data_IF_982507907687
#
_entry.id   IF_982507907687
#
_cell.length_a   1.000
_cell.length_b   1.000
_cell.length_c   1.000
_cell.angle_alpha   90.00
_cell.angle_beta   90.00
_cell.angle_gamma   90.00
#
_symmetry.space_group_name_H-M   'P 1'
#
loop_
_entity.id
_entity.type
_entity.pdbx_description
1 polymer ?
#
# COMPACT_ATOMS: atom_id res chain seq x y z
N UNK A 1 -11.86 -2.35 38.77
CA UNK A 1 -11.68 -2.94 37.58
C UNK A 1 -10.00 -2.85 36.74
N UNK A 2 -9.54 -1.69 36.72
CA UNK A 2 -8.27 -1.61 36.04
C UNK A 2 -7.32 -2.44 37.11
N UNK A 3 -7.44 -1.82 38.49
CA UNK A 3 -6.59 -2.54 39.32
C UNK A 3 -7.16 -4.15 40.12
N UNK A 4 -8.28 -4.65 40.06
CA UNK A 4 -8.88 -5.24 40.54
C UNK A 4 -9.04 -6.51 40.15
N UNK A 5 -9.22 -6.86 38.56
CA UNK A 5 -8.86 -7.72 37.47
C UNK A 5 -7.67 -8.27 37.68
N UNK A 6 -6.72 -7.59 37.81
CA UNK A 6 -5.07 -8.24 38.07
C UNK A 6 -4.49 -8.56 39.83
N UNK A 7 -5.33 -8.17 40.34
CA UNK A 7 -4.70 -8.75 41.70
C UNK A 7 -6.27 -9.08 42.46
N UNK A 8 -7.23 -9.06 42.40
CA UNK A 8 -8.62 -9.58 43.58
C UNK A 8 -9.59 -9.80 42.41
N UNK A 9 -10.21 -10.91 42.21
CA UNK A 9 -11.08 -11.76 41.22
C UNK A 9 -12.40 -11.14 41.62
N UNK A 10 -12.66 -10.63 43.46
CA UNK A 10 -13.98 -10.02 43.62
C UNK A 10 -14.41 -9.30 43.06
N UNK A 11 -13.94 -7.80 42.65
CA UNK A 11 -14.03 -7.22 41.71
C UNK A 11 -14.63 -7.33 40.58
N UNK A 12 -14.13 -8.02 39.55
CA UNK A 12 -14.56 -8.40 38.50
C UNK A 12 -15.97 -9.12 38.38
N UNK A 13 -15.79 -10.33 40.04
CA UNK A 13 -17.35 -10.64 39.99
C UNK A 13 -18.55 -10.09 40.32
N UNK A 14 -17.90 -9.07 41.04
CA UNK A 14 -18.94 -8.06 41.57
C UNK A 14 -19.35 -7.21 40.30
N UNK A 15 -18.65 -7.00 39.38
CA UNK A 15 -19.06 -6.39 38.53
C UNK A 15 -19.85 -6.81 37.50
N UNK A 16 -19.69 -8.82 37.45
CA UNK A 16 -21.00 -9.31 36.46
C UNK A 16 -22.08 -9.31 37.03
N UNK A 17 -22.03 -9.61 38.39
CA UNK A 17 -23.10 -9.57 39.07
C UNK A 17 -23.84 -8.49 38.67
N UNK A 18 -23.45 -7.32 39.31
CA UNK A 18 -24.37 -6.07 38.66
C UNK A 18 -24.04 -5.77 37.68
N UNK A 19 -24.10 -6.52 36.33
CA UNK A 19 -24.59 -6.38 35.24
C UNK A 19 -23.70 -4.80 35.01
N UNK A 20 -23.06 -4.34 35.22
CA UNK A 20 -22.36 -3.02 35.11
C UNK A 20 -22.03 -2.96 33.16
N UNK A 21 -22.01 -3.35 32.89
CA UNK A 21 -21.81 -3.54 31.09
C UNK A 21 -23.43 -3.06 30.53
N UNK A 22 -24.47 -3.88 31.04
CA UNK A 22 -25.94 -3.62 30.96
C UNK A 22 -26.24 -2.35 31.09
N UNK A 23 -25.85 -1.91 32.74
CA UNK A 23 -25.99 -0.57 33.30
C UNK A 23 -25.29 0.72 32.46
N UNK A 24 -24.38 0.81 31.41
CA UNK A 24 -23.52 1.56 30.70
C UNK A 24 -24.43 1.80 29.48
N UNK A 25 -24.03 0.21 28.71
CA UNK A 25 -25.45 0.24 27.47
C UNK A 25 -26.85 1.25 27.99
N UNK A 26 -27.65 0.83 29.12
CA UNK A 26 -28.94 1.63 29.54
C UNK A 26 -28.65 3.33 29.69
N UNK A 27 -27.58 3.50 30.39
CA UNK A 27 -27.03 5.23 30.72
C UNK A 27 -26.96 5.63 29.49
N UNK A 28 -25.99 5.43 28.27
CA UNK A 28 -26.26 5.52 27.00
C UNK A 28 -27.19 5.95 26.14
N UNK A 29 -28.21 4.60 26.41
CA UNK A 29 -29.64 4.94 25.86
C UNK A 29 -30.62 5.99 26.48
N UNK A 30 -30.46 6.25 27.40
CA UNK A 30 -31.50 7.21 28.35
C UNK A 30 -30.64 8.87 28.69
N UNK A 31 -29.53 8.72 28.04
CA UNK A 31 -28.53 9.79 28.50
C UNK A 31 -28.92 10.98 27.37
N UNK A 32 -29.09 12.09 27.41
CA UNK A 32 -29.16 12.75 26.39
C UNK A 32 -28.22 14.22 26.19
N UNK A 33 -27.44 14.06 27.83
CA UNK A 33 -26.01 14.98 27.92
C UNK A 33 -24.59 14.06 27.36
N UNK A 34 -24.12 14.90 26.31
CA UNK A 34 -22.60 13.71 25.57
C UNK A 34 -21.52 14.24 26.60
N UNK A 35 -21.69 14.69 27.48
CA UNK A 35 -20.53 14.84 28.80
C UNK A 35 -20.74 12.61 29.26
N UNK A 36 -22.09 12.85 29.45
CA UNK A 36 -22.11 10.97 29.66
C UNK A 36 -21.56 9.98 28.84
N UNK A 37 -21.93 10.21 27.26
CA UNK A 37 -21.19 9.66 26.45
C UNK A 37 -19.61 9.39 26.60
N UNK A 38 -18.92 10.51 26.60
CA UNK A 38 -17.63 11.07 26.51
C UNK A 38 -17.14 10.24 28.02
N UNK A 39 -17.45 10.33 29.05
CA UNK A 39 -17.35 9.78 30.19
C UNK A 39 -16.97 7.96 29.73
N UNK A 40 -18.64 7.69 29.30
CA UNK A 40 -18.32 6.72 29.46
C UNK A 40 -17.50 5.88 28.47
N UNK A 41 -17.36 6.43 27.27
CA UNK A 41 -16.23 6.21 26.23
C UNK A 41 -14.69 5.64 26.63
N UNK A 42 -14.44 7.25 27.63
CA UNK A 42 -13.30 7.16 28.37
C UNK A 42 -13.12 5.90 29.18
N UNK A 43 -14.02 5.91 30.09
CA UNK A 43 -14.06 4.84 31.07
C UNK A 43 -14.13 3.58 30.49
N UNK A 44 -14.52 3.12 29.32
CA UNK A 44 -14.61 1.71 28.88
C UNK A 44 -13.34 1.60 27.73
N UNK A 45 -12.80 2.25 26.97
CA UNK A 45 -12.04 2.35 27.20
C UNK A 45 -10.41 1.98 27.58
N UNK A 46 -10.63 2.65 28.42
CA UNK A 46 -9.27 2.46 30.07
C UNK A 46 -9.63 1.17 30.53
N UNK A 47 -10.97 1.04 30.86
CA UNK A 47 -11.42 -0.62 31.28
C UNK A 47 -10.83 -1.71 30.58
N UNK A 48 -11.27 -1.97 29.26
CA UNK A 48 -10.95 -3.01 27.78
C UNK A 48 -9.37 -2.61 28.31
N UNK A 49 -8.45 -1.95 27.50
CA UNK A 49 -7.08 -1.91 27.42
C UNK A 49 -6.67 -2.66 28.65
N UNK A 50 -7.02 -2.48 30.05
CA UNK A 50 -6.26 -2.72 31.35
C UNK A 50 -6.51 -4.14 31.46
N UNK A 51 -7.79 -4.67 30.53
CA UNK A 51 -8.39 -6.48 30.87
C UNK A 51 -7.34 -7.46 30.78
N UNK A 52 -6.64 -7.78 31.70
CA UNK A 52 -5.78 -9.10 31.15
C UNK A 52 -6.17 -10.49 31.67
N UNK A 53 -7.34 -10.39 32.23
CA UNK A 53 -7.92 -12.01 32.33
C UNK A 53 -8.33 -12.59 31.62
N UNK A 54 -8.83 -13.44 30.79
CA UNK A 54 -9.08 -14.09 29.51
C UNK A 54 -10.76 -14.56 30.06
N UNK A 55 -11.23 -14.66 31.21
CA UNK A 55 -12.60 -14.86 31.75
C UNK A 55 -12.89 -13.41 31.57
N UNK A 56 -12.18 -12.34 31.82
CA UNK A 56 -12.77 -10.99 31.54
C UNK A 56 -13.27 -10.65 30.68
N UNK A 57 -11.81 -10.76 29.64
CA UNK A 57 -12.18 -10.40 27.92
C UNK A 57 -13.38 -11.35 27.46
N UNK A 58 -13.65 -12.25 28.22
CA UNK A 58 -14.95 -13.36 27.20
C UNK A 58 -16.48 -12.71 28.04
N UNK A 59 -16.47 -12.30 29.21
CA UNK A 59 -17.64 -12.08 29.48
C UNK A 59 -17.69 -10.33 28.94
N UNK A 60 -16.81 -9.75 28.46
CA UNK A 60 -17.37 -8.53 28.16
C UNK A 60 -17.28 -8.37 26.92
N UNK A 61 -16.82 -9.31 25.82
CA UNK A 61 -16.91 -9.43 24.65
C UNK A 61 -18.28 -10.34 23.97
N UNK A 62 -18.78 -11.59 25.09
CA UNK A 62 -20.06 -12.35 24.40
C UNK A 62 -21.07 -11.69 25.18
N UNK A 63 -21.08 -10.29 25.47
CA UNK A 63 -22.23 -9.59 25.90
C UNK A 63 -22.23 -8.58 24.88
N UNK A 64 -24.29 -8.96 24.19
CA UNK A 64 -24.15 -7.46 23.13
C UNK A 64 -24.30 -6.49 23.56
N UNK A 65 -23.77 -5.89 24.61
CA UNK A 65 -23.46 -4.70 25.22
C UNK A 65 -22.79 -4.20 24.40
N UNK A 66 -21.47 -5.14 23.98
CA UNK A 66 -20.59 -4.39 23.27
C UNK A 66 -20.53 -4.37 22.13
N UNK A 67 -21.34 -4.91 21.39
CA UNK A 67 -21.94 -4.34 19.77
C UNK A 67 -22.39 -3.24 20.04
N UNK A 68 -23.48 -3.27 20.85
CA UNK A 68 -24.33 -1.73 21.01
C UNK A 68 -23.85 -0.27 21.00
N UNK A 69 -22.34 -0.69 22.08
CA UNK A 69 -21.31 0.37 22.22
C UNK A 69 -20.58 0.31 21.04
N UNK A 70 -20.11 -0.35 20.45
CA UNK A 70 -19.39 -0.19 19.20
C UNK A 70 -20.27 0.07 17.99
N UNK A 71 -21.60 -0.14 17.82
CA UNK A 71 -23.00 0.75 16.86
C UNK A 71 -23.53 1.52 17.67
N UNK A 72 -23.06 2.46 18.72
CA UNK A 72 -24.01 3.48 19.22
C UNK A 72 -23.64 4.69 18.03
N UNK A 73 -24.33 5.35 18.10
CA UNK A 73 -24.65 7.00 16.88
C UNK A 73 -24.27 7.69 17.72
N UNK A 74 -22.65 7.87 18.43
CA UNK A 74 -21.91 9.07 18.69
C UNK A 74 -22.01 10.23 18.12
N UNK A 75 -22.61 11.55 18.87
CA UNK A 75 -22.10 12.79 17.75
C UNK A 75 -20.73 13.13 17.54
N UNK A 76 -20.51 13.31 16.83
CA UNK A 76 -18.44 13.66 16.47
C UNK A 76 -18.59 15.09 16.25
N UNK A 77 -19.79 15.65 16.23
CA UNK A 77 -19.35 17.17 16.13
C UNK A 77 -18.99 17.96 17.63
N UNK A 78 -18.99 17.09 18.87
CA UNK A 78 -18.30 17.44 20.27
C UNK A 78 -17.05 17.35 19.93
N UNK A 79 -16.67 18.07 20.36
CA UNK A 79 -15.01 17.89 20.63
C UNK A 79 -14.65 17.02 21.59
N UNK A 80 -13.52 15.77 20.92
CA UNK A 80 -12.99 14.95 21.63
C UNK A 80 -13.91 13.36 21.58
N UNK A 81 -15.12 13.73 21.00
CA UNK A 81 -16.13 12.96 21.64
C UNK A 81 -15.50 11.42 20.09
N UNK A 82 -14.67 11.99 18.99
CA UNK A 82 -14.38 10.99 17.78
C UNK A 82 -12.92 10.55 18.54
N UNK A 83 -11.97 11.46 19.34
CA UNK A 83 -10.98 10.46 19.72
C UNK A 83 -11.14 9.61 20.87
N UNK A 84 -11.86 9.40 21.07
CA UNK A 84 -12.46 8.55 22.73
C UNK A 84 -12.76 7.56 21.70
N UNK A 85 -14.05 7.59 21.34
CA UNK A 85 -15.08 6.46 20.39
C UNK A 85 -13.48 5.55 19.69
N UNK A 86 -12.74 5.98 18.71
CA UNK A 86 -11.70 5.45 17.58
C UNK A 86 -10.57 4.75 19.11
N UNK A 87 -10.29 5.63 20.18
CA UNK A 87 -9.48 4.85 21.14
C UNK A 87 -10.57 3.55 21.78
N UNK A 88 -11.35 3.75 22.18
CA UNK A 88 -12.46 2.56 22.38
C UNK A 88 -12.14 1.73 21.67
N UNK A 89 -12.60 1.52 19.97
CA UNK A 89 -12.77 0.45 19.51
C UNK A 89 -11.17 0.05 19.27
N UNK A 90 -10.06 1.00 19.07
CA UNK A 90 -8.66 0.16 19.06
C UNK A 90 -8.11 -0.41 20.23
N UNK A 91 -8.76 -0.59 21.59
CA UNK A 91 -8.48 -0.69 22.97
C UNK A 91 -9.55 -2.27 22.51
N UNK A 92 -10.82 -2.38 21.91
CA UNK A 92 -11.21 -4.02 21.81
C UNK A 92 -10.67 -4.50 20.86
N UNK A 93 -9.73 -3.79 19.51
CA UNK A 93 -9.20 -4.38 18.38
C UNK A 93 -7.91 -4.96 19.11
N UNK A 94 -7.16 -4.32 20.33
CA UNK A 94 -5.97 -5.27 20.89
C UNK A 94 -6.17 -6.50 21.81
N UNK A 95 -7.19 -6.64 21.96
CA UNK A 95 -8.16 -8.25 22.71
C UNK A 95 -8.16 -9.26 21.63
N UNK A 96 -7.90 -8.77 20.31
CA UNK A 96 -8.92 -9.89 19.49
C UNK A 96 -7.47 -11.11 19.21
N UNK A 97 -8.05 -12.03 19.05
CA UNK A 97 -6.89 -13.33 19.25
C UNK A 97 -8.46 -14.79 18.30
N UNK A 98 -7.18 -15.62 18.25
CA UNK A 98 -8.22 -17.08 17.55
C UNK A 98 -9.39 -17.11 18.61
N UNK A 99 -9.40 -16.86 19.39
CA UNK A 99 -10.25 -17.59 20.73
C UNK A 99 -11.40 -16.60 21.06
N UNK A 100 -11.04 -15.13 20.66
CA UNK A 100 -12.09 -13.92 20.94
C UNK A 100 -12.78 -12.98 20.34
N UNK A 101 -11.64 -13.31 18.52
CA UNK A 101 -12.63 -12.58 17.66
C UNK A 101 -14.17 -13.32 17.25
N UNK A 102 -14.40 -14.31 17.39
CA UNK A 102 -15.79 -15.63 17.37
C UNK A 102 -16.55 -14.93 18.46
N UNK A 103 -16.25 -13.94 19.08
CA UNK A 103 -17.20 -13.33 20.43
C UNK A 103 -17.73 -12.07 19.41
N UNK A 104 -16.88 -11.03 18.22
CA UNK A 104 -17.81 -9.95 18.38
C UNK A 104 -17.85 -10.47 16.90
N UNK A 105 -18.18 -11.42 16.13
CA UNK A 105 -18.92 -11.61 15.15
C UNK A 105 -20.19 -12.09 15.20
N UNK A 106 -21.07 -12.03 14.17
CA UNK A 106 -22.23 -12.59 14.09
C UNK A 106 -22.30 -13.87 12.93
N UNK A 107 -22.24 -15.01 12.99
CA UNK A 107 -21.88 -16.25 11.91
C UNK A 107 -23.35 -16.72 11.71
N UNK A 108 -23.74 -17.02 10.33
CA UNK A 108 -24.80 -17.62 9.74
C UNK A 108 -23.98 -18.89 9.25
N UNK A 109 -24.19 -20.28 9.14
CA UNK A 109 -23.97 -21.56 8.16
C UNK A 109 -22.06 -20.96 7.97
N UNK A 110 -21.33 -21.08 9.20
CA UNK A 110 -19.96 -20.64 9.13
C UNK A 110 -19.14 -19.63 8.74
N UNK A 111 -19.93 -18.71 8.19
CA UNK A 111 -20.12 -17.42 7.63
C UNK A 111 -20.24 -16.21 8.72
N UNK A 112 -19.18 -15.26 8.36
CA UNK A 112 -19.43 -14.31 9.57
C UNK A 112 -20.22 -13.56 8.57
N UNK A 113 -21.67 -12.86 8.66
CA UNK A 113 -22.79 -12.26 8.65
C UNK A 113 -22.00 -10.68 8.83
N UNK A 114 -21.83 -10.48 9.96
CA UNK A 114 -21.72 -8.79 10.30
C UNK A 114 -20.40 -8.62 11.94
N UNK A 115 -19.76 -7.89 11.19
CA UNK A 115 -18.56 -7.78 11.97
C UNK A 115 -18.84 -5.94 12.81
N UNK A 116 -19.10 -5.81 13.40
CA UNK A 116 -19.29 -4.00 13.60
C UNK A 116 -18.34 -3.23 13.86
N UNK A 117 -17.06 -4.26 14.63
CA UNK A 117 -16.29 -3.13 14.98
C UNK A 117 -15.21 -2.79 14.20
N UNK A 118 -15.36 -3.44 13.27
CA UNK A 118 -14.52 -3.58 11.53
C UNK A 118 -15.17 -2.47 10.94
N UNK A 119 -16.32 -2.79 10.57
CA UNK A 119 -17.26 -2.16 9.70
C UNK A 119 -17.00 -0.29 10.44
N UNK A 120 -17.71 -0.40 11.69
CA UNK A 120 -17.30 1.18 12.10
C UNK A 120 -16.03 1.65 12.15
N UNK A 121 -15.14 0.93 12.49
CA UNK A 121 -13.71 1.34 12.39
C UNK A 121 -13.55 2.05 10.63
N UNK A 122 -13.84 1.51 9.84
CA UNK A 122 -13.13 1.42 8.13
C UNK A 122 -14.19 2.65 7.65
N UNK A 123 -15.65 3.68 8.46
CA UNK A 123 -15.56 4.85 8.60
C UNK A 123 -14.81 5.75 8.31
N UNK A 124 -13.67 5.83 8.88
CA UNK A 124 -12.68 6.82 9.58
C UNK A 124 -11.13 6.55 8.62
N UNK A 125 -11.25 5.51 8.28
CA UNK A 125 -9.90 5.05 7.68
C UNK A 125 -9.35 5.95 6.58
N UNK A 126 -9.94 7.72 5.96
CA UNK A 126 -9.53 8.51 5.33
C UNK A 126 -9.77 9.54 6.10
N UNK A 127 -9.64 9.90 6.84
CA UNK A 127 -9.89 10.83 7.81
C UNK A 127 -9.15 11.82 8.00
N UNK A 128 -8.91 13.42 8.13
CA UNK A 128 -8.37 14.08 7.95
C UNK A 128 -6.79 13.38 8.88
N UNK A 129 -7.63 13.96 9.83
CA UNK A 129 -6.93 13.70 11.57
C UNK A 129 -5.40 12.38 11.51
N UNK A 130 -4.42 12.36 11.24
CA UNK A 130 -3.42 11.43 11.23
C UNK A 130 -3.51 10.27 12.15
N UNK A 131 -3.14 11.07 13.41
CA UNK A 131 -3.64 9.47 14.64
C UNK A 131 -4.76 8.93 14.29
N UNK A 132 -5.93 9.59 14.25
CA UNK A 132 -7.54 8.88 13.97
C UNK A 132 -7.23 7.70 12.71
N UNK A 133 -6.36 7.93 11.09
CA UNK A 133 -5.80 7.10 10.30
C UNK A 133 -5.36 5.74 10.86
N UNK A 134 -3.89 6.28 11.67
CA UNK A 134 -2.84 5.68 12.49
C UNK A 134 -3.70 4.39 13.54
N UNK A 135 -4.55 4.92 14.24
CA UNK A 135 -5.56 4.16 15.15
C UNK A 135 -6.00 3.13 14.23
N UNK A 136 -7.05 3.48 12.96
CA UNK A 136 -7.83 2.48 12.24
C UNK A 136 -6.65 2.06 11.13
N UNK A 137 -6.02 1.82 11.17
CA UNK A 137 -4.71 1.03 10.79
C UNK A 137 -3.81 0.20 11.62
N UNK A 138 -3.61 0.35 13.02
CA UNK A 138 -3.58 -0.56 13.72
C UNK A 138 -4.38 -1.54 14.17
N UNK A 139 -5.84 -1.07 14.24
CA UNK A 139 -7.63 -1.79 14.16
C UNK A 139 -7.37 -2.79 12.99
N UNK A 140 -7.49 -2.58 11.91
CA UNK A 140 -7.51 -3.36 10.98
C UNK A 140 -6.16 -4.55 10.69
N UNK A 141 -4.85 -3.93 11.30
CA UNK A 141 -3.89 -4.82 11.48
C UNK A 141 -4.18 -5.85 12.41
N UNK A 142 -4.62 -5.68 13.42
CA UNK A 142 -5.43 -6.47 14.27
C UNK A 142 -6.04 -7.63 14.37
N UNK A 143 -7.22 -6.98 13.47
CA UNK A 143 -8.03 -7.93 12.92
C UNK A 143 -7.21 -8.85 11.33
N UNK A 144 -6.55 -8.53 10.89
CA UNK A 144 -5.78 -9.50 9.54
C UNK A 144 -4.56 -10.31 10.24
N UNK A 145 -4.30 -9.83 11.34
CA UNK A 145 -3.44 -11.21 12.15
C UNK A 145 -3.96 -11.85 12.99
N UNK A 146 -5.33 -11.92 13.17
CA UNK A 146 -5.32 -13.37 13.79
C UNK A 146 -5.56 -14.07 13.56
N UNK A 147 -5.85 -14.28 11.86
CA UNK A 147 -5.80 -15.45 11.56
C UNK A 147 -6.81 -16.25 11.25
N UNK A 148 -8.22 -15.62 11.72
CA UNK A 148 -9.18 -16.65 11.33
C UNK A 148 -9.97 -16.54 10.28
N UNK A 149 -10.21 -17.89 9.49
CA UNK A 149 -10.97 -18.39 7.91
C UNK A 149 -11.84 -17.01 7.70
N UNK A 150 -12.70 -17.72 8.93
CA UNK A 150 -14.02 -16.59 8.17
C UNK A 150 -14.15 -15.40 8.74
N UNK A 151 -13.37 -14.95 9.24
CA UNK A 151 -13.25 -13.72 9.38
C UNK A 151 -12.54 -13.23 8.11
N UNK A 152 -11.22 -13.73 7.64
CA UNK A 152 -10.30 -13.70 6.18
C UNK A 152 -11.62 -13.85 5.07
N UNK A 153 -12.59 -14.47 5.08
CA UNK A 153 -13.53 -14.21 3.80
C UNK A 153 -14.32 -13.15 4.01
N UNK A 154 -14.54 -12.69 5.27
CA UNK A 154 -15.68 -11.51 5.21
C UNK A 154 -14.79 -10.28 4.90
N UNK A 155 -13.54 -10.21 5.21
CA UNK A 155 -12.99 -8.65 5.18
C UNK A 155 -12.44 -8.82 3.24
N UNK A 156 -13.09 -10.04 3.30
CA UNK A 156 -12.39 -10.05 1.41
C UNK A 156 -13.16 -9.95 0.48
N UNK A 157 -14.37 -9.60 1.25
CA UNK A 157 -15.84 -9.73 0.56
C UNK A 157 -16.40 -8.37 0.00
N UNK A 158 -16.94 -8.47 -1.77
CA UNK A 158 -17.73 -7.12 -1.57
C UNK A 158 -19.23 -6.98 -0.72
N UNK A 159 -19.22 -5.37 -0.45
CA UNK A 159 -18.13 -4.20 -0.60
C UNK A 159 -17.34 -4.31 0.39
N UNK A 160 -16.76 -4.82 1.11
CA UNK A 160 -15.77 -4.68 2.19
C UNK A 160 -14.37 -4.68 1.13
N UNK A 161 -14.33 -5.56 0.39
CA UNK A 161 -13.13 -5.07 -0.51
C UNK A 161 -12.37 -4.20 -1.03
N UNK A 162 -13.61 -3.01 -1.65
CA UNK A 162 -13.20 -2.07 -1.60
C UNK A 162 -12.62 -1.05 -1.48
N UNK A 163 -12.73 -0.92 0.21
CA UNK A 163 -11.82 -0.19 1.16
C UNK A 163 -9.87 -0.41 0.51
N UNK A 164 -9.57 -1.31 -0.14
CA UNK A 164 -8.54 -1.56 -0.42
C UNK A 164 -8.20 -0.55 -1.98
N UNK A 165 -9.12 -0.62 -2.75
CA UNK A 165 -8.88 0.28 -4.16
C UNK A 165 -8.72 1.72 -3.64
N UNK A 166 -9.95 1.31 -2.90
CA UNK A 166 -9.99 3.24 -2.24
C UNK A 166 -9.26 4.07 -1.52
N UNK A 167 -8.43 2.84 -0.72
CA UNK A 167 -7.21 3.13 -0.33
C UNK A 167 -6.08 3.38 -1.21
N UNK A 168 -5.29 2.89 -2.21
CA UNK A 168 -5.00 2.81 -2.95
C UNK A 168 -5.08 4.73 -4.07
N UNK A 169 -6.67 4.56 -4.39
CA UNK A 169 -6.98 6.50 -4.26
C UNK A 169 -6.22 7.02 -4.13
N UNK A 170 -6.64 7.07 -2.29
CA UNK A 170 -6.28 8.09 -1.61
C UNK A 170 -4.76 8.04 -1.84
N UNK A 171 -4.08 7.02 -1.79
CA UNK A 171 -2.45 7.49 -2.01
C UNK A 171 -2.05 8.31 -3.30
N UNK A 172 -2.70 7.50 -4.02
CA UNK A 172 -2.62 7.77 -5.79
C UNK A 172 -3.09 9.40 -5.53
N UNK A 173 -3.90 10.22 -5.11
CA UNK A 173 -4.01 11.78 -4.50
C UNK A 173 -2.85 12.35 -3.67
N UNK A 174 -2.12 11.33 -2.68
CA UNK A 174 -1.16 12.07 -2.23
C UNK A 174 0.03 12.05 -2.64
N UNK A 175 0.74 11.23 -3.32
CA UNK A 175 1.56 10.90 -4.66
C UNK A 175 1.19 12.61 -5.34
N UNK A 176 0.26 12.77 -6.15
CA UNK A 176 0.14 14.09 -6.96
C UNK A 176 0.55 15.17 -6.35
N UNK A 177 -0.03 15.47 -4.98
CA UNK A 177 -0.01 16.03 -3.92
C UNK A 177 1.87 16.70 -3.30
N UNK A 178 2.32 15.47 -3.45
CA UNK A 178 3.65 15.52 -2.61
C UNK A 178 4.57 16.14 -4.47
N UNK A 179 3.51 15.84 -5.63
CA UNK A 179 4.52 16.28 -6.70
C UNK A 179 4.74 17.82 -6.78
N UNK A 180 2.74 18.18 -6.64
CA UNK A 180 2.88 19.68 -6.53
C UNK A 180 3.84 20.57 -5.73
N UNK A 181 3.87 20.04 -4.14
CA UNK A 181 4.59 20.66 -3.51
C UNK A 181 6.51 20.51 -3.92
N UNK A 182 6.68 19.74 -4.34
CA UNK A 182 8.38 19.34 -4.91
C UNK A 182 8.35 20.28 -6.32
N UNK A 183 7.67 20.98 -7.25
CA UNK A 183 7.55 21.58 -8.02
C UNK A 183 7.49 22.98 -8.01
N UNK A 184 6.60 23.14 -6.91
CA UNK A 184 6.74 24.63 -6.08
C UNK A 184 8.04 24.98 -5.70
N UNK A 185 8.66 23.97 -5.16
CA UNK A 185 10.06 24.34 -4.06
C UNK A 185 11.05 24.08 -5.36
N UNK A 186 10.98 23.72 -6.34
CA UNK A 186 11.85 24.08 -6.97
C UNK A 186 11.98 25.45 -7.96
N UNK A 187 11.22 25.94 -7.77
CA UNK A 187 10.52 27.73 -7.80
C UNK A 187 10.73 28.52 -7.13
N UNK A 188 10.78 28.13 -5.88
CA UNK A 188 10.63 29.14 -4.50
C UNK A 188 11.04 28.83 -3.58
N UNK A 189 12.35 28.89 -3.09
CA UNK A 189 12.67 27.57 -1.87
C UNK A 189 12.91 28.32 -0.40
N UNK A 190 11.85 27.93 -0.06
CA UNK A 190 10.75 28.64 1.37
C UNK A 190 11.38 27.17 2.37
N UNK A 191 11.65 27.97 3.62
CA UNK A 191 11.79 26.69 4.49
C UNK A 191 10.52 26.08 5.06
N UNK A 192 9.23 26.94 4.65
CA UNK A 192 7.99 26.26 5.27
C UNK A 192 7.44 25.24 4.01
N UNK A 193 7.86 25.00 2.91
CA UNK A 193 7.60 24.75 1.66
C UNK A 193 8.32 22.98 1.84
N UNK A 194 9.72 23.33 2.60
CA UNK A 194 10.57 22.17 2.48
C UNK A 194 10.16 21.47 3.43
N UNK A 195 9.15 21.94 4.71
CA UNK A 195 8.77 21.33 6.04
C UNK A 195 7.29 20.10 5.52
N UNK A 196 6.40 21.31 4.68
CA UNK A 196 5.72 20.35 3.93
C UNK A 196 5.88 18.99 2.82
N UNK A 197 7.19 19.48 2.47
CA UNK A 197 7.44 18.17 1.92
C UNK A 197 7.76 16.91 2.57
N UNK A 198 8.95 17.34 3.87
CA UNK A 198 9.21 16.43 4.47
C UNK A 198 8.04 15.70 4.96
N UNK A 199 7.29 15.89 5.67
CA UNK A 199 5.75 15.82 6.11
C UNK A 199 5.20 14.81 5.09
N UNK A 200 4.82 14.89 3.84
CA UNK A 200 4.37 14.36 2.68
C UNK A 200 4.91 13.30 2.95
N UNK A 201 6.68 13.77 2.16
CA UNK A 201 7.29 11.76 2.26
C UNK A 201 6.88 11.02 3.74
N UNK A 202 7.33 11.47 4.88
CA UNK A 202 6.63 10.28 5.78
C UNK A 202 5.20 10.08 5.82
N UNK A 203 4.35 10.98 4.93
CA UNK A 203 2.98 10.28 5.01
C UNK A 203 3.01 9.46 3.37
N UNK A 204 3.62 9.21 3.07
CA UNK A 204 4.06 8.18 1.73
C UNK A 204 4.49 7.31 2.23
N UNK A 205 5.85 7.24 2.98
CA UNK A 205 6.36 5.80 3.69
C UNK A 205 5.44 5.13 4.48
N UNK A 206 4.73 5.89 5.44
CA UNK A 206 3.94 5.39 6.12
C UNK A 206 2.48 4.52 5.60
N UNK A 207 2.00 4.93 4.15
CA UNK A 207 1.39 4.03 3.34
C UNK A 207 1.77 2.91 3.20
N UNK A 208 2.95 3.51 2.77
CA UNK A 208 3.34 1.70 1.99
C UNK A 208 3.47 1.40 2.80
N UNK A 209 4.41 1.65 3.77
CA UNK A 209 4.53 0.41 5.35
C UNK A 209 3.11 -0.05 5.72
N UNK A 210 2.29 0.48 5.94
CA UNK A 210 0.91 -0.34 5.94
C UNK A 210 0.81 -0.63 4.86
N UNK A 211 0.72 -0.95 3.84
CA UNK A 211 0.03 -1.77 2.49
C UNK A 211 0.81 -2.68 2.64
N UNK A 212 2.64 -2.39 2.92
CA UNK A 212 3.22 -3.78 3.11
C UNK A 212 2.78 -4.69 4.54
N UNK A 213 2.42 -4.27 5.11
CA UNK A 213 1.91 -4.73 6.21
C UNK A 213 0.53 -5.72 6.14
N UNK A 214 -0.59 -4.99 5.47
CA UNK A 214 -1.25 -5.87 4.99
C UNK A 214 -1.40 -6.75 4.00
N UNK A 215 -0.39 -6.85 3.22
CA UNK A 215 0.34 -7.92 2.23
C UNK A 215 0.83 -8.87 3.03
N UNK A 216 1.57 -8.82 3.92
CA UNK A 216 2.49 -9.46 4.85
C UNK A 216 1.26 -10.17 6.31
N UNK A 217 -0.25 -9.77 5.90
CA UNK A 217 -0.87 -10.34 7.03
C UNK A 217 -1.32 -12.02 6.87
N UNK A 218 -0.88 -12.42 5.87
CA UNK A 218 -1.14 -14.29 5.76
C UNK A 218 -2.59 -14.23 5.15
N UNK A 219 -3.57 -13.18 4.65
CA UNK A 219 -4.32 -13.11 3.57
C UNK A 219 -4.13 -13.32 2.18
N UNK A 220 -4.18 -14.16 1.76
CA UNK A 220 -3.67 -13.77 0.09
C UNK A 220 -4.26 -12.88 -0.79
N UNK A 221 -5.56 -13.29 -0.52
CA UNK A 221 -6.90 -12.14 -1.06
C UNK A 221 -6.13 -10.60 -0.74
N UNK A 222 -5.84 -10.52 0.50
CA UNK A 222 -5.53 -8.79 0.58
C UNK A 222 -4.54 -8.26 -0.05
N UNK A 223 -3.33 -9.45 -0.54
CA UNK A 223 -2.35 -9.18 -0.79
C UNK A 223 -2.45 -8.96 -2.27
N UNK A 224 -2.91 -9.68 -2.89
CA UNK A 224 -3.67 -9.47 -4.17
C UNK A 224 -4.20 -8.30 -4.60
N UNK A 225 -5.56 -7.82 -3.50
CA UNK A 225 -6.11 -6.63 -3.37
C UNK A 225 -5.22 -5.43 -4.14
N UNK A 226 -4.12 -5.62 -2.86
CA UNK A 226 -3.05 -4.31 -2.89
C UNK A 226 -2.18 -4.12 -4.10
N UNK A 227 -1.57 -5.66 -4.55
CA UNK A 227 -0.63 -5.25 -5.42
C UNK A 227 -1.50 -5.52 -7.07
N UNK A 228 -2.77 -5.72 -7.10
CA UNK A 228 -3.71 -5.86 -8.59
C UNK A 228 -3.53 -3.83 -8.13
N UNK A 229 -4.79 -3.19 -6.76
CA UNK A 229 -4.56 -1.99 -7.33
C UNK A 229 -3.32 -0.88 -7.36
N UNK A 230 -1.86 -0.85 -6.73
CA UNK A 230 -1.26 -0.14 -6.60
C UNK A 230 -0.47 -0.12 -8.30
N UNK A 231 -0.32 -1.73 -8.90
CA UNK A 231 0.45 -1.71 -10.30
C UNK A 231 -0.79 -0.84 -11.16
N UNK A 232 -1.78 -1.45 -10.82
CA UNK A 232 -2.58 -0.83 -12.37
C UNK A 232 -3.46 0.58 -11.91
N UNK A 233 -3.59 1.19 -10.53
CA UNK A 233 -4.13 2.51 -10.51
C UNK A 233 -2.51 3.85 -10.16
N UNK A 234 -1.35 2.90 -9.75
CA UNK A 234 -0.32 4.05 -9.66
C UNK A 234 0.68 3.34 -10.62
N UNK A 235 1.17 2.05 -10.80
CA UNK A 235 2.44 1.75 -11.29
C UNK A 235 2.18 2.54 -13.04
N UNK A 236 1.24 1.42 -13.45
CA UNK A 236 1.14 1.42 -14.81
C UNK A 236 0.11 2.68 -15.51
N UNK A 237 -0.61 3.44 -14.32
CA UNK A 237 -1.48 4.42 -14.43
C UNK A 237 -0.84 5.76 -14.69
N UNK A 238 0.25 6.13 -14.05
CA UNK A 238 1.00 7.54 -13.73
C UNK A 238 2.12 7.44 -13.55
N UNK A 239 2.95 6.13 -12.77
CA UNK A 239 4.44 6.62 -12.42
C UNK A 239 5.35 5.99 -14.24
N UNK A 240 4.58 5.04 -14.53
CA UNK A 240 5.77 4.63 -15.63
C UNK A 240 5.27 5.31 -17.24
N UNK A 241 3.78 5.86 -17.10
CA UNK A 241 3.85 6.92 -18.48
C UNK A 241 4.41 8.66 -18.19
N UNK A 242 4.91 8.52 -16.89
CA UNK A 242 5.70 9.70 -16.39
C UNK A 242 6.96 9.65 -16.51
N UNK A 243 7.71 8.96 -16.46
CA UNK A 243 9.08 8.51 -16.84
C UNK A 243 9.12 8.68 -18.15
N UNK A 244 8.22 7.85 -19.32
CA UNK A 244 7.92 8.08 -20.94
C UNK A 244 8.06 10.01 -21.68
N UNK A 245 7.69 10.72 -20.15
CA UNK A 245 7.09 11.86 -20.66
C UNK A 245 5.37 12.22 -21.43
N UNK A 246 5.15 11.14 -20.99
CA UNK A 246 3.21 10.59 -21.89
C UNK A 246 2.63 11.71 -21.24
N UNK A 247 2.15 12.57 -21.68
CA UNK A 247 1.04 13.47 -20.93
C UNK A 247 -0.09 13.12 -20.77
N UNK A 248 -0.77 12.10 -19.66
CA UNK A 248 -2.06 11.32 -19.36
C UNK A 248 -2.69 12.72 -18.28
N UNK A 249 -4.00 12.50 -17.83
CA UNK A 249 -4.60 13.49 -17.39
C UNK A 249 -4.32 13.30 -16.04
N UNK A 250 -3.64 12.02 -15.33
CA UNK A 250 -3.29 12.66 -14.06
C UNK A 250 -1.23 12.25 -13.99
N UNK A 251 -0.68 13.23 -13.88
CA UNK A 251 1.08 12.96 -14.35
C UNK A 251 1.61 13.80 -13.29
N UNK A 252 2.78 12.78 -12.85
CA UNK A 252 3.72 14.05 -11.78
C UNK A 252 4.96 13.52 -12.92
N UNK A 253 5.83 14.66 -11.80
CA UNK A 253 7.00 14.57 -12.71
C UNK A 253 7.99 13.54 -12.47
N UNK A 254 8.70 13.07 -13.52
CA UNK A 254 10.10 12.24 -13.53
C UNK A 254 11.00 11.91 -12.16
N UNK A 255 11.17 13.05 -11.75
CA UNK A 255 11.74 12.57 -10.45
C UNK A 255 11.03 12.11 -8.99
N UNK A 256 9.18 12.68 -9.18
CA UNK A 256 8.52 12.20 -8.26
C UNK A 256 8.19 10.62 -8.53
N UNK A 257 8.35 10.25 -9.67
CA UNK A 257 7.82 9.19 -10.70
C UNK A 257 8.71 8.05 -10.17
N UNK A 258 10.14 8.68 -10.20
CA UNK A 258 11.55 7.80 -9.72
C UNK A 258 11.29 7.58 -8.41
N UNK A 259 11.12 8.49 -7.44
CA UNK A 259 11.02 8.34 -5.79
C UNK A 259 9.87 7.18 -5.91
N UNK A 260 8.79 7.76 -5.71
CA UNK A 260 7.90 6.85 -5.98
C UNK A 260 8.13 5.04 -6.46
N UNK A 261 9.07 5.16 -7.36
CA UNK A 261 9.73 3.60 -7.74
C UNK A 261 10.34 2.56 -6.54
N UNK A 262 11.22 3.99 -6.20
CA UNK A 262 12.27 3.81 -5.16
C UNK A 262 11.40 3.29 -3.66
N UNK A 263 10.86 3.61 -3.63
CA UNK A 263 10.03 3.51 -2.45
C UNK A 263 8.84 2.12 -1.98
N UNK A 264 8.09 2.06 -3.77
CA UNK A 264 7.91 0.74 -4.22
C UNK A 264 8.77 -0.89 -3.97
N UNK A 265 9.81 -0.30 -4.60
CA UNK A 265 10.53 -1.53 -4.45
C UNK A 265 11.63 -1.52 -3.54
N UNK A 266 11.48 -0.75 -2.67
CA UNK A 266 12.33 -1.20 -1.13
C UNK A 266 11.47 -1.47 0.07
N UNK A 267 10.30 -0.77 -0.18
CA UNK A 267 9.38 -1.25 1.37
C UNK A 267 8.62 -2.28 0.78
N UNK A 268 8.21 -2.65 -0.38
CA UNK A 268 7.27 -4.16 -0.66
C UNK A 268 8.45 -4.98 -0.47
N UNK A 269 8.43 -5.99 0.72
CA UNK A 269 8.57 -7.42 0.55
C UNK A 269 8.17 -8.70 0.15
N UNK A 270 7.37 -7.69 -1.60
CA UNK A 270 6.55 -8.95 -2.40
C UNK A 270 7.30 -8.99 -3.49
N UNK A 271 7.51 -10.68 -4.03
CA UNK A 271 8.20 -11.04 -5.23
C UNK A 271 7.72 -10.83 -6.01
N UNK A 272 6.20 -10.96 -6.51
CA UNK A 272 5.73 -10.84 -7.72
C UNK A 272 5.72 -9.23 -8.33
N UNK A 273 5.18 -8.23 -7.17
CA UNK A 273 5.21 -6.57 -7.38
C UNK A 273 6.80 -5.98 -7.69
N UNK A 274 7.53 -6.58 -6.96
CA UNK A 274 9.08 -6.39 -7.83
C UNK A 274 9.54 -6.65 -8.88
N UNK A 275 9.00 -7.81 -9.46
CA UNK A 275 9.18 -8.69 -10.51
C UNK A 275 8.63 -8.22 -11.33
N UNK A 276 7.03 -7.63 -11.67
CA UNK A 276 6.58 -6.83 -12.48
C UNK A 276 6.59 -5.87 -12.75
N UNK A 277 7.26 -4.78 -11.57
CA UNK A 277 7.78 -3.55 -11.68
C UNK A 277 9.37 -3.49 -12.55
N UNK A 278 10.17 -4.63 -12.31
CA UNK A 278 11.07 -4.61 -12.72
C UNK A 278 10.90 -4.54 -14.17
N UNK A 279 10.22 -5.84 -14.50
CA UNK A 279 9.72 -6.58 -16.08
C UNK A 279 8.96 -5.29 -16.69
N UNK A 280 8.03 -4.07 -15.99
CA UNK A 280 7.52 -3.38 -16.88
C UNK A 280 8.63 -2.24 -16.81
N UNK A 281 9.44 -2.12 -16.62
CA UNK A 281 10.14 -0.94 -16.66
C UNK A 281 11.75 -1.36 -17.55
N UNK A 282 11.68 -2.87 -17.76
CA UNK A 282 13.39 -3.36 -18.84
C UNK A 282 12.23 -4.32 -19.96
N UNK A 283 11.31 -4.64 -20.01
CA UNK A 283 10.91 -5.56 -20.94
C UNK A 283 11.05 -4.49 -22.17
N UNK A 284 11.78 -5.69 -23.44
CA UNK A 284 12.01 -4.93 -24.75
C UNK A 284 10.74 -5.51 -25.04
N UNK A 285 9.32 -4.58 -26.33
CA UNK A 285 8.98 -5.65 -26.86
C UNK A 285 9.77 -6.36 -28.04
N UNK A 286 9.34 -7.40 -28.27
CA UNK A 286 10.08 -8.36 -29.20
C UNK A 286 10.09 -7.95 -30.42
N UNK A 287 11.22 -7.30 -30.55
CA UNK A 287 11.81 -7.01 -32.02
C UNK A 287 11.92 -8.74 -32.42
N UNK A 288 11.13 -8.86 -33.78
CA UNK A 288 11.35 -10.07 -34.17
C UNK A 288 12.90 -9.70 -34.88
N UNK A 289 13.38 -11.14 -34.69
CA UNK A 289 15.38 -11.36 -34.86
C UNK A 289 15.83 -10.22 -36.54
N UNK A 290 16.42 -9.28 -36.05
CA UNK A 290 17.28 -8.98 -37.07
C UNK A 290 18.83 -10.46 -37.11
N UNK A 291 18.13 -10.81 -38.61
CA UNK A 291 19.22 -12.18 -38.56
C UNK A 291 20.55 -11.74 -38.77
N UNK A 292 21.23 -12.56 -37.87
CA UNK A 292 23.37 -12.24 -38.08
C UNK A 292 23.42 -11.96 -39.27
N UNK A 293 23.96 -11.33 -39.59
CA UNK A 293 25.12 -10.82 -40.68
C UNK A 293 26.20 -12.05 -40.58
N UNK A 294 25.72 -12.76 -41.65
CA UNK A 294 27.29 -13.93 -42.24
C UNK A 294 28.22 -12.87 -42.27
N UNK A 295 29.32 -13.04 -42.30
CA UNK A 295 30.74 -12.80 -42.48
C UNK A 295 30.69 -13.37 -44.32
N UNK A 296 31.02 -12.98 -44.81
CA UNK A 296 32.29 -13.19 -46.01
C UNK A 296 32.00 -12.68 -47.32
N UNK A 297 33.00 -11.58 -47.81
CA UNK A 297 33.29 -11.06 -48.91
C UNK A 297 33.43 -11.71 -50.03
N UNK A 298 33.11 -11.16 -51.12
CA UNK A 298 33.71 -11.15 -52.22
C UNK A 298 33.51 -10.33 -53.26
N UNK A 299 34.41 -9.47 -53.93
CA UNK A 299 34.67 -8.15 -54.76
C UNK A 299 34.22 -8.34 -56.29
N UNK A 300 33.12 -7.78 -56.89
CA UNK A 300 33.50 -7.34 -58.43
C UNK A 300 32.71 -5.65 -58.24
N UNK A 301 33.46 -5.62 -59.73
CA UNK A 301 33.56 -4.10 -60.02
C UNK A 301 32.15 -3.70 -60.73
N UNK A 302 32.15 -2.24 -60.51
CA UNK A 302 31.51 -1.56 -62.19
C UNK A 302 30.51 -1.98 -63.56
N UNK A 303 29.23 -1.09 -63.34
CA UNK A 303 28.95 -0.99 -64.64
C UNK A 303 27.78 -0.41 -64.41
N UNK A 304 28.13 0.86 -65.08
CA UNK A 304 27.28 2.39 -65.19
C UNK A 304 25.77 2.26 -66.47
N UNK A 305 24.54 2.81 -65.80
CA UNK A 305 23.62 2.52 -66.80
C UNK A 305 22.49 3.83 -65.92
N UNK A 306 22.04 5.29 -66.67
CA UNK A 306 21.26 6.39 -66.51
C UNK A 306 19.84 5.81 -66.88
N UNK A 307 18.76 6.15 -66.25
CA UNK A 307 17.59 6.88 -66.61
C UNK A 307 16.80 7.21 -65.78
N UNK A 308 16.46 8.47 -65.45
CA UNK A 308 15.30 9.38 -65.26
C UNK A 308 14.07 8.65 -64.14
N UNK A 309 13.76 9.61 -63.06
CA UNK A 309 13.09 10.20 -62.63
C UNK A 309 11.32 9.55 -62.56
N UNK A 310 11.09 9.10 -62.15
CA UNK A 310 9.67 9.09 -61.17
C UNK A 310 9.36 9.05 -59.51
N UNK A 311 8.92 10.60 -59.19
CA UNK A 311 8.32 10.91 -57.91
C UNK A 311 6.94 9.67 -57.51
N UNK A 312 6.82 8.47 -56.56
CA UNK A 312 5.57 8.67 -55.74
C UNK A 312 5.73 8.77 -54.26
N UNK A 313 4.73 8.87 -53.41
CA UNK A 313 4.91 9.38 -52.17
C UNK A 313 5.13 8.13 -51.05
N UNK A 314 6.48 8.74 -50.27
CA UNK A 314 6.90 7.77 -49.27
C UNK A 314 5.98 6.53 -48.58
N UNK A 315 5.80 5.76 -49.18
CA UNK A 315 4.85 4.75 -47.88
C UNK A 315 5.79 4.59 -46.73
N UNK A 316 5.35 4.96 -45.24
CA UNK A 316 6.15 5.15 -43.90
C UNK A 316 6.59 3.40 -44.45
N UNK A 317 7.80 2.79 -44.58
CA UNK A 317 8.57 1.96 -44.45
C UNK A 317 8.27 1.63 -42.37
N UNK A 318 8.04 0.12 -42.57
CA UNK A 318 7.74 -0.54 -41.19
C UNK A 318 8.64 -0.63 -40.43
N UNK A 319 9.94 0.81 -40.56
CA UNK A 319 10.82 0.86 -39.98
C UNK A 319 10.58 1.67 -38.71
N UNK A 320 9.11 2.53 -38.83
CA UNK A 320 8.77 3.52 -38.16
C UNK A 320 7.51 3.49 -36.76
N UNK A 321 7.26 1.99 -37.14
CA UNK A 321 6.24 1.34 -35.81
C UNK A 321 7.06 1.35 -34.73
N UNK A 322 8.38 1.15 -34.92
CA UNK A 322 9.52 0.78 -33.45
C UNK A 322 10.26 1.87 -33.07
N UNK A 323 9.84 3.34 -33.12
CA UNK A 323 10.82 4.42 -32.58
C UNK A 323 9.94 4.77 -30.82
N UNK A 324 9.15 3.47 -30.60
CA UNK A 324 9.15 3.85 -29.12
C UNK A 324 9.96 3.53 -28.65
N UNK A 325 10.99 4.74 -27.87
CA UNK A 325 12.01 4.80 -26.65
C UNK A 325 11.68 3.98 -25.42
N UNK A 326 12.54 2.90 -25.12
CA UNK A 326 11.82 1.97 -24.26
C UNK A 326 12.25 2.63 -22.63
N UNK A 327 11.25 2.60 -21.63
CA UNK A 327 11.62 2.71 -20.25
C UNK A 327 12.97 3.10 -19.68
N UNK A 328 13.59 1.78 -20.29
CA UNK A 328 15.08 1.65 -19.56
C UNK A 328 16.18 2.79 -20.57
N UNK A 329 15.99 2.97 -21.69
CA UNK A 329 16.55 3.91 -23.01
C UNK A 329 16.25 5.37 -22.12
N UNK A 330 15.03 5.53 -21.68
CA UNK A 330 14.36 6.97 -20.71
C UNK A 330 15.37 7.50 -19.99
N UNK A 331 15.60 6.68 -18.75
CA UNK A 331 16.21 6.21 -17.63
C UNK A 331 17.98 6.54 -17.83
N UNK A 332 18.00 6.08 -18.72
CA UNK A 332 19.95 6.30 -19.57
C UNK A 332 19.83 7.29 -20.08
N UNK A 333 18.69 8.20 -20.69
CA UNK A 333 19.00 9.34 -21.47
C UNK A 333 18.69 10.72 -20.51
N UNK A 334 18.32 10.36 -18.88
CA UNK A 334 18.33 10.82 -18.10
C UNK A 334 19.82 11.17 -16.77
N UNK A 335 20.43 9.90 -17.52
CA UNK A 335 21.76 10.30 -16.50
C UNK A 335 22.86 10.75 -17.52
N UNK A 336 22.52 10.83 -18.70
CA UNK A 336 23.34 11.71 -19.76
C UNK A 336 23.05 13.06 -20.10
N UNK A 337 22.20 13.40 -20.23
CA UNK A 337 21.44 14.44 -20.32
C UNK A 337 20.06 15.17 -20.10
N UNK A 338 20.08 14.58 -18.60
CA UNK A 338 18.63 15.03 -17.81
C UNK A 338 19.15 16.03 -17.19
N UNK A 339 18.55 16.95 -15.99
CA UNK A 339 18.83 18.02 -14.84
C UNK A 339 19.36 16.32 -13.93
N UNK A 340 20.10 17.53 -13.05
CA UNK A 340 20.97 16.92 -11.45
C UNK A 340 19.68 15.92 -10.77
N UNK A 341 18.72 16.11 -10.72
CA UNK A 341 17.69 15.05 -9.98
C UNK A 341 17.18 14.71 -10.80
N UNK A 342 17.23 14.55 -12.25
CA UNK A 342 16.84 13.25 -13.02
C UNK A 342 18.03 12.62 -13.17
N UNK A 343 19.01 12.43 -12.89
CA UNK A 343 20.78 12.12 -13.47
C UNK A 343 20.44 11.31 -11.95
N UNK A 344 20.26 12.30 -10.69
CA UNK A 344 20.40 11.00 -9.33
C UNK A 344 19.45 10.39 -8.98
N UNK A 345 18.05 10.70 -9.76
CA UNK A 345 16.69 9.44 -9.32
C UNK A 345 16.86 8.36 -10.31
N UNK A 346 17.44 8.73 -11.54
CA UNK A 346 17.92 7.19 -12.27
C UNK A 346 18.85 6.24 -11.59
N UNK A 347 19.63 6.97 -11.27
CA UNK A 347 20.88 6.50 -10.54
C UNK A 347 20.57 5.32 -9.01
N UNK A 348 19.67 6.61 -8.37
CA UNK A 348 18.88 5.68 -7.12
C UNK A 348 17.83 4.43 -7.57
N UNK A 349 17.41 4.63 -8.64
CA UNK A 349 16.02 3.53 -9.20
C UNK A 349 17.02 3.02 -9.20
N UNK A 350 18.50 2.82 -9.83
CA UNK A 350 18.82 1.29 -10.80
C UNK A 350 20.00 0.92 -9.42
N UNK A 351 20.70 1.51 -8.31
CA UNK A 351 21.31 1.25 -7.20
C UNK A 351 19.64 0.35 -6.52
N UNK A 352 18.41 0.67 -6.36
CA UNK A 352 17.66 0.39 -5.76
C UNK A 352 17.15 -1.14 -6.19
N UNK A 353 17.03 -1.41 -7.35
CA UNK A 353 17.24 -2.60 -8.04
C UNK A 353 18.00 -3.65 -7.75
N UNK A 354 18.97 -3.27 -8.27
CA UNK A 354 20.32 -4.13 -7.94
C UNK A 354 20.20 -4.54 -6.11
N UNK A 355 19.58 -3.79 -4.89
CA UNK A 355 19.59 -3.64 -3.99
C UNK A 355 18.14 -4.59 -3.43
N UNK A 356 17.03 -4.87 -4.38
CA UNK A 356 16.03 -5.10 -3.25
C UNK A 356 16.51 -6.83 -4.15
N UNK A 357 16.11 -7.40 -2.85
CA UNK A 357 16.41 -9.09 -2.55
C UNK A 357 15.04 -9.55 -3.06
N UNK A 358 14.08 -9.22 -3.35
CA UNK A 358 12.88 -10.05 -3.83
C UNK A 358 13.26 -10.54 -5.42
N UNK A 359 14.19 -9.50 -6.29
CA UNK A 359 14.98 -9.86 -7.72
C UNK A 359 15.87 -10.76 -7.57
N UNK A 360 15.58 -11.91 -8.56
CA UNK A 360 16.23 -13.13 -8.37
C UNK A 360 17.39 -12.94 -9.59
N UNK A 361 18.32 -13.28 -9.01
CA UNK A 361 19.91 -13.34 -10.30
C UNK A 361 19.33 -13.49 -11.68
N UNK A 362 18.25 -14.42 -11.79
CA UNK A 362 17.85 -14.61 -13.41
C UNK A 362 17.02 -13.61 -13.36
N UNK A 363 16.27 -13.09 -13.04
CA UNK A 363 15.03 -11.70 -13.51
C UNK A 363 16.42 -10.82 -13.68
N UNK A 364 17.40 -9.88 -12.66
CA UNK A 364 18.32 -9.19 -13.06
C UNK A 364 19.20 -9.33 -14.53
N UNK A 365 19.20 -10.95 -14.73
CA UNK A 365 20.30 -11.30 -15.87
C UNK A 365 19.28 -10.78 -17.13
N UNK A 366 17.97 -11.18 -17.10
CA UNK A 366 17.02 -11.11 -17.92
C UNK A 366 16.67 -10.22 -18.44
N UNK A 367 17.01 -9.29 -17.61
CA UNK A 367 16.32 -7.62 -17.51
C UNK A 367 17.70 -6.93 -18.15
N UNK A 368 19.31 -7.70 -18.64
CA UNK A 368 20.35 -6.95 -18.89
C UNK A 368 21.29 -6.49 -17.53
N UNK A 369 20.66 -6.64 -16.57
CA UNK A 369 21.09 -5.18 -14.95
C UNK A 369 22.25 -5.98 -14.46
N UNK A 370 22.26 -7.57 -14.23
CA UNK A 370 23.35 -8.29 -13.26
C UNK A 370 24.46 -8.20 -13.23
N UNK A 371 25.09 -7.32 -12.18
CA UNK A 371 26.05 -6.78 -11.97
C UNK A 371 27.59 -8.02 -12.61
N UNK A 372 28.59 -7.48 -13.46
CA UNK A 372 29.33 -8.30 -14.14
C UNK A 372 30.18 -9.75 -13.29
N UNK A 373 30.34 -9.04 -12.04
CA UNK A 373 31.05 -10.05 -10.86
C UNK A 373 30.23 -11.39 -10.93
N UNK A 374 28.83 -11.43 -10.77
CA UNK A 374 27.98 -12.24 -10.26
C UNK A 374 27.35 -13.15 -12.25
N UNK A 375 28.01 -12.37 -13.01
CA UNK A 375 27.19 -12.90 -14.28
C UNK A 375 28.43 -13.96 -14.20
N UNK A 376 29.64 -13.45 -14.16
CA UNK A 376 31.18 -14.38 -14.42
C UNK A 376 31.12 -15.24 -13.33
N UNK A 377 30.89 -15.40 -11.93
CA UNK A 377 30.52 -16.56 -10.76
C UNK A 377 29.07 -17.18 -11.77
N UNK A 378 28.40 -16.94 -12.46
CA UNK A 378 27.21 -18.02 -12.56
C UNK A 378 27.93 -18.86 -13.87
N UNK A 379 28.72 -18.01 -14.79
CA UNK A 379 29.51 -18.92 -16.07
C UNK A 379 30.00 -19.51 -15.08
N UNK A 380 30.98 -19.45 -14.37
CA UNK A 380 31.84 -20.48 -13.69
C UNK A 380 31.28 -21.32 -13.27
N UNK A 381 30.45 -21.17 -12.66
CA UNK A 381 29.46 -22.11 -11.56
C UNK A 381 28.90 -23.20 -12.95
N UNK A 382 28.58 -22.36 -13.97
CA UNK A 382 27.81 -23.19 -15.43
C UNK A 382 28.81 -24.03 -15.91
N UNK A 383 30.04 -24.09 -15.91
CA UNK A 383 31.45 -24.78 -16.31
C UNK A 383 31.51 -25.63 -15.70
N UNK A 384 30.89 -25.99 -14.74
CA UNK A 384 31.51 -27.35 -13.34
C UNK A 384 32.37 -27.85 -14.03
N UNK A 385 33.58 -28.12 -13.33
CA UNK A 385 34.14 -29.10 -12.72
C UNK A 385 33.41 -29.93 -11.36
#
# INVERSE_FOLDING_TARGET
MIYGDQHDPLFFEFFMEKQIMGEFARILRISKLSRVSLQLLQTMSIMIQNLRNEHSIYYIFSNEHINFLITYSFDFQIDEMLSYYISFLRAISGKLNKNTISLLVTTKNDEVISFPLYVEALKFAFHEDSMIRVAIRTLTLNVYHVGDESVNRFVSRVPLSDYFSDMVKHFQKQCIDLDKLVVRSARNAEPVLMASIEDAIVQIEDALYYFSDVMSSGIPDLGNFITENILQLLVFRIVLPSLQRQRTDLWISVSTSMYLLCCILHIFKDKDMASTVAAALFHQPDCPDRKQGTPNGCTSEHDHGISENQCLPDHPSASDFCQGNTLREHLLSYITGGDGSQALGSLCLFATLLQTKELDESMLDALGILPQRKQHKKLLSSFGW
#
